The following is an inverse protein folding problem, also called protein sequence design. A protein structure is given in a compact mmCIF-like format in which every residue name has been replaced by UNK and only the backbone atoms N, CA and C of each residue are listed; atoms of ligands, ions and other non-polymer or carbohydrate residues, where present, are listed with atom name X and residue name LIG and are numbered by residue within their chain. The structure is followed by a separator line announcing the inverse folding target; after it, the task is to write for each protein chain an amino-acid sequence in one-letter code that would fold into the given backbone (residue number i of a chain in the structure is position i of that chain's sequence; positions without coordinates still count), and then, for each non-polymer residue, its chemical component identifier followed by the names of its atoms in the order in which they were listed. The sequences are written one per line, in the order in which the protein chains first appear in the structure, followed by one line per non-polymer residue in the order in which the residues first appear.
data_IF_204926887053
#
_entry.id   IF_204926887053
#
_cell.length_a   1.000
_cell.length_b   1.000
_cell.length_c   1.000
_cell.angle_alpha   90.00
_cell.angle_beta   90.00
_cell.angle_gamma   90.00
#
_symmetry.space_group_name_H-M   'P 1'
#
loop_
_entity.id
_entity.type
_entity.pdbx_description
1 polymer ?
2 polymer ?
3 water ?
#
loop_
_entity_poly.entity_id
_entity_poly.type
_entity_poly.pdbx_seq_one_letter_code
_entity_poly.pdbx_strand_id
1 'polydeoxyribonucleotide' '(DT)(DC)(DG)(DC)(DG)(DC)(DG)' ?
#
# COMPACT_ATOMS: atom_id res chain seq x y z
N UNK C 6 22.27 17.49 -12.26
CA UNK C 6 21.23 17.96 -13.22
C UNK C 6 19.86 17.41 -12.86
N UNK C 7 19.81 16.55 -11.85
CA UNK C 7 18.54 15.97 -11.43
C UNK C 7 18.30 16.13 -9.94
N UNK C 8 17.05 16.43 -9.59
CA UNK C 8 16.64 16.61 -8.20
C UNK C 8 15.65 15.50 -7.84
N UNK C 9 16.17 14.38 -7.34
CA UNK C 9 15.35 13.23 -6.97
C UNK C 9 14.23 13.57 -5.98
N UNK C 10 14.22 12.88 -4.85
CA UNK C 10 13.20 13.10 -3.83
C UNK C 10 13.69 14.04 -2.72
N UNK C 11 15.01 14.24 -2.65
CA UNK C 11 15.61 15.10 -1.64
C UNK C 11 15.02 16.51 -1.60
N UNK C 12 14.66 17.04 -2.75
CA UNK C 12 14.10 18.38 -2.79
C UNK C 12 12.67 18.36 -2.25
N UNK C 13 12.01 17.23 -2.40
CA UNK C 13 10.64 17.08 -1.91
C UNK C 13 10.76 16.98 -0.39
N UNK C 14 11.67 16.12 0.05
CA UNK C 14 11.93 15.93 1.47
C UNK C 14 12.18 17.30 2.12
N UNK C 15 13.05 18.09 1.49
CA UNK C 15 13.38 19.42 2.01
C UNK C 15 12.16 20.34 2.04
N UNK C 16 11.34 20.30 1.00
CA UNK C 16 10.15 21.15 0.96
C UNK C 16 9.19 20.77 2.08
N UNK C 17 9.01 19.47 2.29
CA UNK C 17 8.09 19.01 3.33
C UNK C 17 8.60 19.34 4.73
N UNK C 18 9.89 19.13 4.96
CA UNK C 18 10.46 19.42 6.27
C UNK C 18 10.29 20.90 6.60
N UNK C 19 10.58 21.75 5.63
CA UNK C 19 10.45 23.19 5.83
C UNK C 19 9.01 23.53 6.21
N UNK C 20 8.04 22.89 5.54
CA UNK C 20 6.63 23.15 5.83
C UNK C 20 6.22 22.74 7.23
N UNK C 21 6.59 21.53 7.64
CA UNK C 21 6.21 21.06 8.97
C UNK C 21 6.87 21.88 10.07
N UNK C 22 8.11 22.29 9.85
CA UNK C 22 8.81 23.09 10.85
C UNK C 22 8.19 24.46 11.02
N UNK C 23 7.42 24.91 10.03
CA UNK C 23 6.78 26.22 10.12
C UNK C 23 5.50 26.15 10.94
N UNK C 24 5.06 24.94 11.28
CA UNK C 24 3.84 24.76 12.05
C UNK C 24 4.03 25.14 13.51
N UNK C 25 2.95 25.55 14.16
CA UNK C 25 3.02 25.87 15.58
C UNK C 25 2.90 24.53 16.27
N UNK C 26 3.61 24.37 17.38
CA UNK C 26 3.59 23.12 18.13
C UNK C 26 2.17 22.57 18.27
N UNK C 27 1.22 23.47 18.47
CA UNK C 27 -0.17 23.09 18.67
C UNK C 27 -0.95 22.76 17.40
N UNK C 28 -0.39 23.07 16.24
CA UNK C 28 -1.09 22.82 14.99
C UNK C 28 -0.65 21.53 14.31
N UNK C 29 -1.42 21.09 13.33
CA UNK C 29 -1.10 19.87 12.58
C UNK C 29 -1.53 20.02 11.13
N UNK C 30 -1.02 19.16 10.27
CA UNK C 30 -1.40 19.22 8.86
C UNK C 30 -1.63 17.80 8.36
N UNK C 31 -1.95 17.65 7.08
CA UNK C 31 -2.19 16.33 6.50
C UNK C 31 -1.47 16.23 5.17
N UNK C 32 -1.38 15.02 4.64
CA UNK C 32 -0.69 14.82 3.37
C UNK C 32 -1.46 15.53 2.26
N UNK C 33 -2.78 15.41 2.28
CA UNK C 33 -3.60 16.04 1.25
C UNK C 33 -3.39 17.56 1.23
N UNK C 34 -3.33 18.17 2.41
CA UNK C 34 -3.12 19.61 2.48
C UNK C 34 -1.74 19.97 1.93
N UNK C 35 -0.72 19.25 2.38
CA UNK C 35 0.64 19.49 1.93
C UNK C 35 0.75 19.29 0.42
N UNK C 36 0.16 18.20 -0.07
CA UNK C 36 0.18 17.92 -1.50
C UNK C 36 -0.43 19.08 -2.26
N UNK C 37 -1.47 19.67 -1.67
CA UNK C 37 -2.18 20.78 -2.27
C UNK C 37 -1.33 22.05 -2.36
N UNK C 38 -0.54 22.32 -1.33
CA UNK C 38 0.31 23.51 -1.30
C UNK C 38 1.54 23.37 -2.18
N UNK C 39 2.33 22.34 -1.93
CA UNK C 39 3.55 22.10 -2.68
C UNK C 39 3.28 21.61 -4.10
N UNK C 40 2.01 21.50 -4.46
CA UNK C 40 1.62 21.03 -5.79
C UNK C 40 2.38 19.76 -6.15
N UNK C 41 2.40 18.81 -5.22
CA UNK C 41 3.09 17.55 -5.42
C UNK C 41 2.13 16.39 -5.14
N UNK C 42 2.36 15.25 -5.78
CA UNK C 42 1.51 14.09 -5.58
C UNK C 42 1.49 13.67 -4.12
N UNK C 43 0.31 13.34 -3.61
CA UNK C 43 0.16 12.92 -2.22
C UNK C 43 1.08 11.74 -1.92
N UNK C 44 1.27 10.86 -2.89
CA UNK C 44 2.15 9.71 -2.67
C UNK C 44 3.58 10.19 -2.37
N UNK C 45 4.05 11.18 -3.12
CA UNK C 45 5.39 11.71 -2.90
C UNK C 45 5.46 12.35 -1.51
N UNK C 46 4.44 13.13 -1.17
CA UNK C 46 4.38 13.79 0.13
C UNK C 46 4.46 12.78 1.28
N UNK C 47 3.75 11.66 1.15
CA UNK C 47 3.75 10.61 2.17
C UNK C 47 5.10 9.91 2.28
N UNK C 48 5.73 9.64 1.15
CA UNK C 48 7.03 8.98 1.17
C UNK C 48 8.00 9.78 2.03
N UNK C 49 7.90 11.11 1.97
CA UNK C 49 8.79 11.96 2.76
C UNK C 49 8.33 12.12 4.21
N UNK C 50 7.02 12.24 4.42
CA UNK C 50 6.49 12.39 5.77
C UNK C 50 6.88 11.23 6.67
N UNK C 51 6.78 10.01 6.16
CA UNK C 51 7.15 8.86 6.99
C UNK C 51 8.66 8.77 7.20
N UNK C 52 9.44 9.23 6.22
CA UNK C 52 10.90 9.23 6.36
C UNK C 52 11.25 10.29 7.41
N UNK C 53 10.55 11.41 7.37
CA UNK C 53 10.78 12.49 8.30
C UNK C 53 10.41 12.07 9.73
N UNK C 54 9.40 11.21 9.87
CA UNK C 54 9.02 10.76 11.20
C UNK C 54 10.14 9.90 11.77
N UNK C 55 10.82 9.16 10.90
CA UNK C 55 11.93 8.32 11.33
C UNK C 55 13.04 9.19 11.90
N UNK C 56 13.12 10.43 11.45
CA UNK C 56 14.14 11.35 11.94
C UNK C 56 13.63 12.19 13.11
N UNK C 57 12.42 11.87 13.57
CA UNK C 57 11.80 12.56 14.70
C UNK C 57 11.45 14.04 14.52
N UNK C 58 11.43 14.51 13.28
CA UNK C 58 11.09 15.90 13.02
C UNK C 58 9.57 16.08 13.06
N UNK C 59 8.85 15.03 12.69
CA UNK C 59 7.39 15.07 12.68
C UNK C 59 6.82 13.85 13.39
N UNK C 60 5.59 13.96 13.86
CA UNK C 60 4.92 12.87 14.56
C UNK C 60 3.55 12.65 13.92
N UNK C 61 3.26 11.40 13.56
CA UNK C 61 1.99 11.06 12.92
C UNK C 61 0.99 10.51 13.92
N UNK C 62 -0.28 10.89 13.76
CA UNK C 62 -1.36 10.41 14.62
C UNK C 62 -2.36 9.70 13.71
N UNK C 63 -2.48 8.37 13.85
CA UNK C 63 -3.38 7.53 13.06
C UNK C 63 -4.84 7.93 13.07
N UNK C 64 -5.13 9.09 12.51
CA UNK C 64 -6.48 9.56 12.43
C UNK C 64 -6.89 9.20 11.00
N UNK C 65 -8.07 9.62 10.58
CA UNK C 65 -8.53 9.31 9.23
C UNK C 65 -8.81 10.60 8.49
N UNK C 66 -7.83 11.09 7.71
CA UNK C 66 -6.50 10.50 7.49
C UNK C 66 -5.50 10.87 8.60
N UNK C 67 -4.27 10.35 8.51
CA UNK C 67 -3.29 10.68 9.55
C UNK C 67 -2.99 12.18 9.64
N UNK C 68 -2.80 12.65 10.87
CA UNK C 68 -2.47 14.05 11.11
C UNK C 68 -0.98 14.11 11.43
N UNK C 69 -0.30 15.13 10.94
CA UNK C 69 1.13 15.26 11.16
C UNK C 69 1.49 16.50 11.97
N UNK C 70 2.17 16.27 13.10
CA UNK C 70 2.60 17.32 14.02
C UNK C 70 4.12 17.51 14.00
N UNK C 71 4.55 18.74 14.23
CA UNK C 71 5.98 19.03 14.31
C UNK C 71 6.42 18.49 15.66
N UNK C 72 7.60 17.89 15.74
CA UNK C 72 8.09 17.36 17.01
C UNK C 72 8.09 18.52 18.01
N UNK C 73 7.41 18.37 19.14
CA UNK C 73 7.34 19.46 20.12
C UNK C 73 8.68 19.88 20.72
N UNK C 74 9.71 19.06 20.56
CA UNK C 74 11.03 19.41 21.07
C UNK C 74 11.58 20.56 20.23
N UNK C 75 10.93 20.82 19.10
CA UNK C 75 11.32 21.91 18.21
C UNK C 75 10.70 23.20 18.74
N UNK D 6 0.82 -7.96 -26.66
CA UNK D 6 2.25 -8.31 -26.39
C UNK D 6 2.53 -8.59 -24.91
N UNK D 7 1.51 -8.45 -24.07
CA UNK D 7 1.66 -8.71 -22.64
C UNK D 7 0.41 -9.40 -22.10
N UNK D 8 0.59 -10.20 -21.05
CA UNK D 8 -0.53 -10.89 -20.42
C UNK D 8 -1.21 -9.83 -19.56
N UNK D 9 -2.44 -9.47 -19.91
CA UNK D 9 -3.17 -8.43 -19.18
C UNK D 9 -3.92 -8.93 -17.95
N UNK D 10 -4.52 -7.98 -17.23
CA UNK D 10 -5.27 -8.27 -16.02
C UNK D 10 -6.21 -9.46 -16.18
N UNK D 11 -7.08 -9.39 -17.18
CA UNK D 11 -8.05 -10.45 -17.43
C UNK D 11 -7.41 -11.82 -17.63
N UNK D 12 -6.22 -11.84 -18.22
CA UNK D 12 -5.53 -13.09 -18.46
C UNK D 12 -4.87 -13.65 -17.21
N UNK D 13 -4.36 -12.77 -16.35
CA UNK D 13 -3.72 -13.23 -15.12
C UNK D 13 -4.83 -13.72 -14.20
N UNK D 14 -5.99 -13.10 -14.30
CA UNK D 14 -7.15 -13.48 -13.51
C UNK D 14 -7.44 -14.96 -13.72
N UNK D 15 -7.44 -15.38 -14.99
CA UNK D 15 -7.72 -16.77 -15.34
C UNK D 15 -6.68 -17.73 -14.77
N UNK D 16 -5.41 -17.33 -14.84
CA UNK D 16 -4.34 -18.17 -14.33
C UNK D 16 -4.48 -18.36 -12.82
N UNK D 17 -4.75 -17.26 -12.12
CA UNK D 17 -4.89 -17.34 -10.67
C UNK D 17 -6.15 -18.11 -10.33
N UNK D 18 -7.22 -17.86 -11.06
CA UNK D 18 -8.47 -18.57 -10.79
C UNK D 18 -8.30 -20.08 -10.90
N UNK D 19 -7.51 -20.54 -11.87
CA UNK D 19 -7.31 -21.97 -12.06
C UNK D 19 -6.52 -22.60 -10.92
N UNK D 20 -5.48 -21.91 -10.46
CA UNK D 20 -4.65 -22.42 -9.37
C UNK D 20 -5.47 -22.54 -8.09
N UNK D 21 -6.27 -21.52 -7.81
CA UNK D 21 -7.07 -21.53 -6.61
C UNK D 21 -8.15 -22.59 -6.66
N UNK D 22 -8.72 -22.80 -7.84
CA UNK D 22 -9.76 -23.81 -8.01
C UNK D 22 -9.17 -25.21 -7.92
N UNK D 23 -7.85 -25.32 -7.96
CA UNK D 23 -7.22 -26.63 -7.89
C UNK D 23 -6.82 -27.00 -6.47
N UNK D 24 -7.14 -26.14 -5.51
CA UNK D 24 -6.80 -26.41 -4.12
C UNK D 24 -7.77 -27.45 -3.55
N UNK D 25 -7.31 -28.27 -2.61
CA UNK D 25 -8.20 -29.24 -1.99
C UNK D 25 -9.06 -28.47 -0.99
N UNK D 26 -10.18 -29.05 -0.61
CA UNK D 26 -11.13 -28.41 0.30
C UNK D 26 -10.63 -27.42 1.35
N UNK D 27 -9.87 -27.89 2.33
CA UNK D 27 -9.41 -26.96 3.37
C UNK D 27 -7.96 -26.49 3.27
N UNK D 28 -7.31 -26.62 2.12
CA UNK D 28 -5.95 -26.11 2.06
C UNK D 28 -5.91 -24.74 1.41
N UNK D 29 -4.93 -23.94 1.81
CA UNK D 29 -4.81 -22.59 1.30
C UNK D 29 -3.52 -22.39 0.54
N UNK D 30 -3.37 -21.17 0.04
CA UNK D 30 -2.17 -20.76 -0.66
C UNK D 30 -2.01 -19.29 -0.29
N UNK D 31 -0.91 -18.69 -0.72
CA UNK D 31 -0.66 -17.29 -0.43
C UNK D 31 -0.27 -16.59 -1.72
N UNK D 32 -0.38 -15.26 -1.73
CA UNK D 32 -0.03 -14.49 -2.91
C UNK D 32 1.42 -14.78 -3.32
N UNK D 33 2.33 -14.77 -2.35
CA UNK D 33 3.74 -15.02 -2.67
C UNK D 33 3.95 -16.42 -3.24
N UNK D 34 3.17 -17.39 -2.76
CA UNK D 34 3.30 -18.75 -3.27
C UNK D 34 2.87 -18.80 -4.73
N UNK D 35 1.74 -18.18 -5.03
CA UNK D 35 1.23 -18.17 -6.40
C UNK D 35 2.18 -17.38 -7.28
N UNK D 36 2.77 -16.34 -6.71
CA UNK D 36 3.71 -15.51 -7.45
C UNK D 36 4.88 -16.39 -7.88
N UNK D 37 5.35 -17.25 -6.97
CA UNK D 37 6.47 -18.15 -7.25
C UNK D 37 6.10 -19.29 -8.20
N UNK D 38 4.99 -19.96 -7.92
CA UNK D 38 4.53 -21.07 -8.75
C UNK D 38 4.25 -20.60 -10.17
N UNK D 39 3.89 -19.32 -10.30
CA UNK D 39 3.63 -18.73 -11.60
C UNK D 39 4.80 -17.78 -11.82
N UNK D 40 4.82 -17.07 -12.94
CA UNK D 40 5.91 -16.14 -13.16
C UNK D 40 5.36 -14.74 -13.15
N UNK D 41 4.54 -14.44 -12.15
CA UNK D 41 3.88 -13.14 -12.06
C UNK D 41 4.12 -12.36 -10.77
N UNK D 42 4.31 -11.05 -10.92
CA UNK D 42 4.54 -10.17 -9.78
C UNK D 42 3.46 -10.37 -8.73
N UNK D 43 3.87 -10.33 -7.46
CA UNK D 43 2.94 -10.53 -6.36
C UNK D 43 1.77 -9.56 -6.40
N UNK D 44 2.05 -8.30 -6.74
CA UNK D 44 0.99 -7.30 -6.80
C UNK D 44 -0.11 -7.76 -7.74
N UNK D 45 0.29 -8.23 -8.92
CA UNK D 45 -0.66 -8.70 -9.91
C UNK D 45 -1.44 -9.89 -9.40
N UNK D 46 -0.80 -10.72 -8.58
CA UNK D 46 -1.49 -11.87 -8.02
C UNK D 46 -2.60 -11.38 -7.09
N UNK D 47 -2.24 -10.49 -6.15
CA UNK D 47 -3.22 -9.95 -5.21
C UNK D 47 -4.36 -9.20 -5.90
N UNK D 48 -4.05 -8.50 -6.98
CA UNK D 48 -5.09 -7.78 -7.70
C UNK D 48 -6.17 -8.76 -8.10
N UNK D 49 -5.77 -9.96 -8.51
CA UNK D 49 -6.74 -10.98 -8.91
C UNK D 49 -7.42 -11.64 -7.72
N UNK D 50 -6.64 -11.94 -6.69
CA UNK D 50 -7.18 -12.59 -5.50
C UNK D 50 -8.34 -11.82 -4.87
N UNK D 51 -8.18 -10.52 -4.67
CA UNK D 51 -9.26 -9.75 -4.07
C UNK D 51 -10.49 -9.68 -4.97
N UNK D 52 -10.29 -9.74 -6.28
CA UNK D 52 -11.43 -9.72 -7.19
C UNK D 52 -12.12 -11.08 -7.11
N UNK D 53 -11.32 -12.14 -7.03
CA UNK D 53 -11.82 -13.50 -6.93
C UNK D 53 -12.65 -13.65 -5.65
N UNK D 54 -12.26 -12.91 -4.61
CA UNK D 54 -12.97 -12.97 -3.34
C UNK D 54 -14.33 -12.28 -3.48
N UNK D 55 -14.35 -11.18 -4.22
CA UNK D 55 -15.59 -10.45 -4.45
C UNK D 55 -16.58 -11.32 -5.23
N UNK D 56 -16.03 -12.22 -6.04
CA UNK D 56 -16.84 -13.12 -6.86
C UNK D 56 -17.16 -14.45 -6.16
N UNK D 57 -16.79 -14.56 -4.89
CA UNK D 57 -17.04 -15.76 -4.10
C UNK D 57 -16.36 -17.02 -4.62
N UNK D 58 -15.19 -16.85 -5.23
CA UNK D 58 -14.44 -17.99 -5.74
C UNK D 58 -13.41 -18.41 -4.69
N UNK D 59 -12.90 -17.43 -3.96
CA UNK D 59 -11.92 -17.68 -2.91
C UNK D 59 -12.36 -16.98 -1.65
N UNK D 60 -11.75 -17.37 -0.53
CA UNK D 60 -12.05 -16.77 0.76
C UNK D 60 -10.70 -16.52 1.43
N UNK D 61 -10.53 -15.33 1.99
CA UNK D 61 -9.28 -14.95 2.64
C UNK D 61 -9.38 -14.93 4.16
N UNK D 62 -8.34 -15.45 4.80
CA UNK D 62 -8.27 -15.47 6.26
C UNK D 62 -7.06 -14.62 6.59
N UNK D 63 -7.28 -13.49 7.29
CA UNK D 63 -6.14 -12.64 7.62
C UNK D 63 -5.04 -13.34 8.41
N UNK D 64 -3.81 -12.97 8.09
CA UNK D 64 -2.62 -13.51 8.71
C UNK D 64 -1.48 -12.93 7.90
N UNK D 65 -0.25 -13.16 8.33
CA UNK D 65 0.89 -12.61 7.61
C UNK D 65 1.79 -13.72 7.08
N UNK D 66 1.69 -14.01 5.77
CA UNK D 66 0.78 -13.36 4.81
C UNK D 66 -0.63 -13.96 4.83
N UNK D 67 -1.61 -13.24 4.25
CA UNK D 67 -3.00 -13.71 4.21
C UNK D 67 -3.09 -15.07 3.53
N UNK D 68 -3.95 -15.93 4.06
CA UNK D 68 -4.16 -17.27 3.51
C UNK D 68 -5.39 -17.23 2.60
N UNK D 69 -5.31 -17.91 1.47
CA UNK D 69 -6.41 -17.94 0.51
C UNK D 69 -6.94 -19.35 0.27
N UNK D 70 -8.19 -19.58 0.66
CA UNK D 70 -8.86 -20.88 0.48
C UNK D 70 -9.91 -20.82 -0.64
N UNK D 71 -10.20 -21.97 -1.23
CA UNK D 71 -11.22 -22.02 -2.28
C UNK D 71 -12.55 -21.86 -1.56
N UNK D 72 -13.46 -21.08 -2.15
CA UNK D 72 -14.76 -20.87 -1.51
C UNK D 72 -15.52 -22.19 -1.50
N UNK D 73 -16.14 -22.49 -0.36
CA UNK D 73 -16.89 -23.74 -0.21
C UNK D 73 -17.89 -24.04 -1.33
N UNK D 74 -18.35 -23.01 -2.03
CA UNK D 74 -19.29 -23.23 -3.13
C UNK D 74 -18.62 -24.14 -4.16
N UNK D 75 -17.34 -23.87 -4.41
CA UNK D 75 -16.57 -24.64 -5.38
C UNK D 75 -16.25 -26.04 -4.85
#
# INVERSE_FOLDING_TARGET
MDLLSCTVNDAEIFSLVKKEVLSLNTNDYTTAISLSNRLKINKKKINQQLYKLQKEDTVKMVPSNPPKWFKNYNC
MDLLSCTVNDAEIFSLVKKEVLSLNTNDYTTAISLSNRLKINKKKINQQLYKLQKEDTVKMVPSNPPKWFKNYNC
#
